data_IF_906430697181
#
_entry.id   IF_906430697181
#
_cell.length_a   1.000
_cell.length_b   1.000
_cell.length_c   1.000
_cell.angle_alpha   90.00
_cell.angle_beta   90.00
_cell.angle_gamma   90.00
#
_symmetry.space_group_name_H-M   'P 1'
#
loop_
_entity.id
_entity.type
_entity.pdbx_description
1 polymer ?
#
# COMPACT_ATOMS: atom_id res chain seq x y z
N UNK A 1 -14.11 21.60 17.34
CA UNK A 1 -12.62 21.02 17.38
C UNK A 1 -12.43 20.14 15.70
N UNK A 2 -11.33 21.08 15.37
CA UNK A 2 -10.60 20.73 13.99
C UNK A 2 -10.10 19.39 14.64
N UNK A 3 -10.36 18.44 13.33
CA UNK A 3 -9.80 17.50 13.52
C UNK A 3 -8.63 16.81 13.18
N UNK A 4 -7.62 16.53 13.73
CA UNK A 4 -6.17 16.74 13.94
C UNK A 4 -5.66 16.26 12.22
N UNK A 5 -4.96 16.96 11.44
CA UNK A 5 -4.68 16.69 10.55
C UNK A 5 -3.75 15.18 10.27
N UNK A 6 -4.53 14.12 10.22
CA UNK A 6 -3.74 12.87 10.50
C UNK A 6 -4.26 12.11 9.16
N UNK A 7 -3.46 12.82 7.77
CA UNK A 7 -3.61 11.84 6.28
C UNK A 7 -2.11 12.41 5.11
N UNK A 8 -1.26 12.49 6.11
CA UNK A 8 0.15 12.74 4.75
C UNK A 8 0.45 10.91 4.66
N UNK A 9 -0.14 10.28 3.98
CA UNK A 9 0.07 9.20 3.17
C UNK A 9 0.30 9.47 1.68
N UNK A 10 1.46 9.50 1.15
CA UNK A 10 1.12 9.48 -0.75
C UNK A 10 1.44 8.17 -1.37
N UNK A 11 0.76 8.26 -2.00
CA UNK A 11 0.48 7.36 -3.09
C UNK A 11 1.41 7.32 -3.78
N UNK A 12 1.88 6.10 -5.01
CA UNK A 12 2.55 6.24 -5.80
C UNK A 12 2.55 5.03 -7.03
N UNK A 13 1.92 5.02 -8.44
CA UNK A 13 2.23 3.77 -8.65
C UNK A 13 3.62 3.70 -9.67
N UNK A 14 3.60 2.49 -9.96
CA UNK A 14 5.07 2.25 -10.52
C UNK A 14 4.88 0.56 -10.94
N UNK A 15 5.56 0.08 -11.76
CA UNK A 15 5.89 -0.87 -12.58
C UNK A 15 7.00 -1.59 -12.40
N UNK A 16 6.97 -2.61 -11.52
CA UNK A 16 8.76 -3.38 -10.84
C UNK A 16 8.65 -4.41 -11.73
N UNK A 17 9.46 -4.89 -12.67
CA UNK A 17 9.69 -6.04 -12.96
C UNK A 17 8.57 -6.04 -14.55
N UNK A 18 7.66 -6.94 -14.37
CA UNK A 18 6.28 -6.71 -14.90
C UNK A 18 5.03 -6.30 -14.09
N UNK A 19 5.31 -5.96 -12.84
CA UNK A 19 4.04 -6.45 -11.92
C UNK A 19 3.75 -4.57 -11.70
N UNK A 20 2.30 -4.08 -11.92
CA UNK A 20 2.20 -2.68 -11.38
C UNK A 20 1.74 -3.24 -9.97
N UNK A 21 2.19 -1.78 -9.42
CA UNK A 21 1.97 -1.36 -7.87
C UNK A 21 2.18 -0.46 -7.19
N UNK A 22 1.43 -0.43 -6.32
CA UNK A 22 0.77 0.88 -5.37
C UNK A 22 2.18 1.10 -4.14
N UNK A 23 2.64 1.86 -4.15
CA UNK A 23 3.70 2.50 -2.93
C UNK A 23 2.97 3.65 -1.90
N UNK A 24 2.74 2.91 -0.62
CA UNK A 24 2.19 3.88 0.34
C UNK A 24 3.27 4.23 1.07
N UNK A 25 3.52 5.54 1.27
CA UNK A 25 4.12 6.52 2.17
C UNK A 25 3.46 6.83 3.51
N UNK A 26 3.12 6.47 4.41
CA UNK A 26 3.06 7.27 5.63
C UNK A 26 3.67 7.66 6.44
N UNK A 27 3.45 9.17 6.70
CA UNK A 27 3.95 10.00 7.97
C UNK A 27 3.49 9.62 9.08
N UNK A 28 4.16 9.06 9.27
CA UNK A 28 4.64 9.15 11.07
C UNK A 28 3.33 8.86 11.90
N UNK A 29 1.94 8.70 11.45
CA UNK A 29 0.69 8.65 12.57
C UNK A 29 -0.12 7.92 11.58
N UNK A 30 -0.12 6.24 11.25
CA UNK A 30 -1.65 6.04 11.24
C UNK A 30 -2.56 5.63 12.27
N UNK A 31 -3.41 6.12 12.15
CA UNK A 31 -4.29 6.60 13.06
C UNK A 31 -4.98 5.25 13.45
N UNK A 32 -5.01 4.21 12.82
CA UNK A 32 -5.99 3.08 12.45
C UNK A 32 -5.41 1.74 12.41
N UNK A 33 -4.21 1.64 12.75
CA UNK A 33 -3.75 0.31 12.69
C UNK A 33 -4.19 -0.59 13.86
N UNK A 34 -4.50 -0.01 14.84
CA UNK A 34 -5.01 -0.47 15.84
C UNK A 34 -6.67 0.15 16.01
N UNK A 35 -7.55 -0.97 16.89
CA UNK A 35 -9.24 -0.29 17.30
C UNK A 35 -8.87 0.59 17.82
N UNK A 36 -7.90 0.87 18.85
CA UNK A 36 -7.48 1.63 20.39
C UNK A 36 -7.59 3.30 19.58
N UNK A 37 -7.23 3.31 17.79
CA UNK A 37 -6.88 4.61 17.29
C UNK A 37 -5.67 5.10 17.62
N UNK A 38 -4.44 4.00 18.26
CA UNK A 38 -3.35 4.78 18.87
C UNK A 38 -2.28 4.94 17.35
N UNK A 39 -1.18 6.26 17.47
CA UNK A 39 -0.56 6.00 16.97
C UNK A 39 0.86 5.56 16.95
N UNK A 40 0.83 4.73 15.38
CA UNK A 40 2.50 3.77 15.53
C UNK A 40 3.02 4.33 14.86
N UNK A 41 4.04 4.38 15.48
CA UNK A 41 5.54 4.33 14.71
C UNK A 41 6.16 3.74 13.77
N UNK A 42 7.17 4.40 12.38
CA UNK A 42 7.47 3.43 11.55
C UNK A 42 7.96 2.09 11.72
N UNK A 43 8.42 1.75 12.98
CA UNK A 43 8.25 -0.02 12.98
C UNK A 43 7.28 -0.28 13.26
N UNK A 44 6.69 0.12 14.47
CA UNK A 44 5.07 -0.67 14.68
C UNK A 44 4.56 -0.74 13.21
N UNK A 45 4.86 0.36 12.42
CA UNK A 45 3.55 0.25 11.09
C UNK A 45 4.13 -1.24 10.08
N UNK A 46 5.78 -1.16 10.19
CA UNK A 46 6.20 -2.53 9.56
C UNK A 46 5.89 -3.31 10.28
N UNK A 47 6.52 -3.83 11.39
CA UNK A 47 5.23 -5.20 12.32
C UNK A 47 4.26 -5.22 12.12
N UNK A 48 3.28 -4.49 12.55
CA UNK A 48 1.91 -4.66 12.18
C UNK A 48 1.68 -5.50 10.39
N UNK A 49 2.29 -4.21 9.57
CA UNK A 49 1.76 -5.31 8.24
C UNK A 49 2.34 -6.46 8.29
N UNK A 50 3.31 -7.07 9.05
CA UNK A 50 3.93 -8.29 8.65
C UNK A 50 3.54 -9.12 9.41
N UNK A 51 2.89 -9.08 10.71
CA UNK A 51 2.14 -9.72 11.09
C UNK A 51 0.69 -10.09 10.40
N UNK A 52 0.34 -9.16 9.80
CA UNK A 52 -0.85 -9.25 9.06
C UNK A 52 -0.65 -10.19 7.53
N UNK A 53 0.66 -10.66 7.36
CA UNK A 53 0.80 -11.40 5.74
C UNK A 53 1.74 -10.43 5.08
N UNK A 54 2.12 -9.30 5.39
CA UNK A 54 2.91 -8.61 4.61
C UNK A 54 4.43 -9.27 4.72
N UNK A 55 5.13 -9.42 3.29
CA UNK A 55 6.17 -9.90 3.62
C UNK A 55 7.59 -8.48 3.12
N UNK A 56 8.59 -8.96 4.36
CA UNK A 56 10.01 -7.83 3.62
C UNK A 56 10.23 -8.00 2.57
N UNK A 57 10.74 -6.63 1.87
CA UNK A 57 10.93 -6.62 0.38
C UNK A 57 12.23 -6.80 0.61
N UNK A 58 12.88 -8.22 -0.07
CA UNK A 58 14.15 -8.41 -0.45
C UNK A 58 14.25 -8.61 -2.09
N UNK A 59 13.41 -8.78 -2.79
CA UNK A 59 13.36 -9.65 -4.14
C UNK A 59 11.85 -8.91 -4.82
N UNK A 60 11.67 -8.89 -6.06
CA UNK A 60 11.13 -7.74 -7.03
C UNK A 60 10.00 -8.79 -7.76
N UNK A 61 9.69 -10.42 -7.59
CA UNK A 61 9.22 -11.02 -8.35
C UNK A 61 7.63 -10.88 -7.52
N UNK A 62 7.45 -10.55 -6.53
CA UNK A 62 6.14 -10.41 -6.05
C UNK A 62 5.16 -11.59 -6.39
N UNK A 63 5.67 -12.80 -5.60
CA UNK A 63 4.92 -14.04 -6.16
C UNK A 63 3.92 -14.46 -5.05
N UNK A 64 2.92 -15.29 -5.72
CA UNK A 64 2.02 -15.67 -4.12
C UNK A 64 0.61 -14.87 -5.03
N UNK A 65 -0.59 -15.65 -4.17
CA UNK A 65 -1.94 -15.47 -4.38
C UNK A 65 -2.08 -13.97 -3.77
N UNK A 66 -3.50 -13.23 -4.03
CA UNK A 66 -3.99 -12.08 -3.19
C UNK A 66 -3.83 -12.73 -1.49
N UNK A 67 -3.68 -12.10 -0.27
CA UNK A 67 -3.61 -12.20 0.76
C UNK A 67 -5.06 -12.25 1.51
N UNK A 68 -5.20 -13.17 2.31
CA UNK A 68 -6.89 -13.07 2.99
C UNK A 68 -7.30 -11.67 3.53
N UNK A 69 -8.37 -11.35 3.41
CA UNK A 69 -8.53 -10.34 3.88
C UNK A 69 -8.38 -8.72 3.55
N UNK A 70 -7.09 -8.86 2.78
CA UNK A 70 -6.56 -7.98 1.75
C UNK A 70 -7.43 -7.32 0.71
N UNK A 71 -7.78 -5.97 0.74
CA UNK A 71 -8.47 -5.40 -0.35
C UNK A 71 -7.82 -3.98 -0.57
N UNK A 72 -7.67 -3.91 -2.22
CA UNK A 72 -7.32 -2.55 -2.96
C UNK A 72 -8.57 -2.55 -3.51
N UNK A 73 -9.17 -1.12 -3.24
CA UNK A 73 -10.52 -0.63 -3.94
C UNK A 73 -9.70 0.69 -5.26
N UNK A 74 -10.12 0.12 -6.67
CA UNK A 74 -9.65 1.78 -7.07
C UNK A 74 -11.00 2.42 -7.86
N UNK A 75 -11.10 3.38 -7.55
CA UNK A 75 -12.27 4.29 -7.78
C UNK A 75 -12.64 4.73 -9.35
N UNK A 76 -13.79 5.11 -9.91
CA UNK A 76 -13.98 5.10 -11.30
C UNK A 76 -13.10 6.10 -11.89
N UNK A 77 -12.49 5.85 -12.59
CA UNK A 77 -11.42 6.39 -13.53
C UNK A 77 -9.91 6.72 -13.26
N UNK A 78 -9.85 5.21 -12.66
CA UNK A 78 -8.63 5.26 -11.42
C UNK A 78 -7.78 6.38 -11.09
N UNK A 79 -8.43 7.21 -10.64
CA UNK A 79 -7.80 8.18 -9.32
C UNK A 79 -7.92 8.40 -8.38
N UNK A 80 -8.90 7.38 -7.24
CA UNK A 80 -8.40 6.85 -6.39
C UNK A 80 -8.39 5.55 -6.06
N UNK A 81 -7.73 5.38 -4.66
CA UNK A 81 -7.18 4.34 -4.56
C UNK A 81 -7.71 4.36 -2.66
N UNK A 82 -8.47 3.24 -2.54
CA UNK A 82 -8.82 2.72 -0.85
C UNK A 82 -8.24 1.61 -0.50
N UNK A 83 -7.45 1.23 0.54
CA UNK A 83 -6.63 0.07 1.31
C UNK A 83 -7.43 -0.45 2.29
N UNK A 84 -8.00 -1.37 2.86
CA UNK A 84 -8.08 -1.84 3.65
C UNK A 84 -7.68 -3.32 3.80
N UNK A 85 -7.03 -3.44 5.32
CA UNK A 85 -6.67 -4.57 5.75
C UNK A 85 -7.28 -5.89 6.36
N UNK A 86 -7.28 -7.09 6.80
CA UNK A 86 -7.83 -7.86 7.44
C UNK A 86 -8.17 -7.30 9.06
N UNK A 87 -8.99 -8.15 9.31
CA UNK A 87 -9.98 -7.42 11.10
C UNK A 87 -8.72 -7.20 12.07
N UNK A 88 -9.18 -6.31 12.67
CA UNK A 88 -8.05 -5.52 13.40
C UNK A 88 -7.14 -4.28 12.79
N UNK A 89 -7.22 -4.37 11.58
CA UNK A 89 -6.68 -3.47 10.45
C UNK A 89 -7.00 -2.65 9.98
N UNK A 90 -8.29 -2.54 9.96
CA UNK A 90 -9.26 -1.64 9.27
C UNK A 90 -9.03 -0.99 7.61
N UNK A 91 -9.22 -0.06 7.62
CA UNK A 91 -9.14 1.18 6.63
C UNK A 91 -7.51 1.74 6.79
N UNK A 92 -6.71 1.53 5.88
CA UNK A 92 -5.17 1.72 5.68
C UNK A 92 -4.90 2.77 5.45
N UNK A 93 -5.67 3.10 4.23
CA UNK A 93 -5.63 4.44 3.35
C UNK A 93 -6.42 4.48 2.26
N UNK A 94 -6.81 5.84 2.70
CA UNK A 94 -8.21 5.95 1.23
C UNK A 94 -7.62 7.70 0.50
N UNK A 95 -7.74 8.07 -0.76
CA UNK A 95 -6.90 9.10 -1.48
C UNK A 95 -6.92 8.93 -2.66
N UNK A 96 -6.40 9.84 -3.56
CA UNK A 96 -5.68 10.14 -4.95
C UNK A 96 -4.78 9.11 -5.27
N UNK A 97 -4.93 8.96 -6.44
CA UNK A 97 -4.27 7.97 -7.29
C UNK A 97 -3.53 8.43 -8.25
N UNK A 98 -2.39 8.60 -8.57
CA UNK A 98 -1.94 9.52 -9.77
C UNK A 98 -1.18 7.91 -10.72
N UNK A 99 -2.04 7.60 -11.30
CA UNK A 99 -1.29 6.70 -12.59
C UNK A 99 -1.71 6.78 -14.00
N UNK A 100 -0.52 6.72 -14.95
CA UNK A 100 -0.41 6.99 -16.22
C UNK A 100 -1.58 5.48 -17.14
N UNK A 101 -1.44 6.07 -18.06
CA UNK A 101 -2.84 4.72 -19.53
C UNK A 101 -2.11 3.33 -18.88
N UNK A 102 -0.61 3.21 -18.95
CA UNK A 102 0.12 1.68 -19.11
C UNK A 102 -0.50 1.29 -17.80
N UNK A 103 -0.10 1.53 -16.55
CA UNK A 103 -0.07 0.99 -15.42
C UNK A 103 -1.57 0.84 -15.07
N UNK A 104 -2.94 1.96 -15.46
CA UNK A 104 -4.37 1.34 -15.78
C UNK A 104 -4.46 0.47 -16.70
N UNK A 105 -3.87 0.31 -17.90
CA UNK A 105 -4.29 -0.86 -18.14
C UNK A 105 -3.90 -2.32 -17.72
N UNK A 106 -2.27 -2.17 -17.38
CA UNK A 106 -1.87 -3.73 -16.62
C UNK A 106 -2.76 -3.73 -15.21
N UNK A 107 -3.42 -3.07 -14.74
CA UNK A 107 -4.20 -3.01 -13.60
C UNK A 107 -5.54 -3.49 -13.63
N UNK A 108 -6.42 -3.06 -14.72
CA UNK A 108 -7.77 -3.69 -15.42
C UNK A 108 -7.35 -5.44 -15.80
N UNK A 109 -6.42 -5.52 -16.28
CA UNK A 109 -5.65 -6.77 -16.90
C UNK A 109 -5.93 -7.72 -15.30
N UNK A 110 -5.15 -7.40 -14.21
CA UNK A 110 -4.74 -7.82 -13.08
C UNK A 110 -6.47 -8.12 -12.75
N UNK A 111 -6.86 -6.89 -12.24
CA UNK A 111 -8.69 -7.17 -12.08
C UNK A 111 -9.55 -8.14 -12.76
N UNK A 112 -9.32 -8.50 -14.12
CA UNK A 112 -10.46 -9.28 -14.81
C UNK A 112 -9.53 -10.60 -14.68
N UNK A 113 -8.15 -11.45 -14.08
CA UNK A 113 -8.26 -12.09 -14.19
C UNK A 113 -7.88 -12.86 -12.60
N UNK A 114 -8.16 -11.82 -11.55
CA UNK A 114 -8.51 -12.55 -9.98
C UNK A 114 -7.00 -12.27 -9.35
N UNK A 115 -5.18 -11.68 -10.01
CA UNK A 115 -4.60 -11.83 -9.83
C UNK A 115 -3.96 -10.54 -8.54
N UNK A 116 -5.08 -9.60 -7.81
CA UNK A 116 -5.01 -8.55 -7.09
C UNK A 116 -3.89 -8.11 -7.48
N UNK A 117 -3.62 -6.85 -6.48
CA UNK A 117 -2.57 -5.73 -6.67
C UNK A 117 -1.33 -6.08 -5.60
N UNK A 118 -0.32 -5.48 -6.01
CA UNK A 118 0.84 -5.37 -4.96
C UNK A 118 1.11 -3.98 -4.45
N UNK A 119 0.67 -4.67 -3.34
CA UNK A 119 1.12 -2.78 -2.57
C UNK A 119 2.11 -2.95 -1.60
N UNK A 120 2.88 -1.90 -1.46
CA UNK A 120 3.96 -1.59 -1.23
C UNK A 120 4.10 -0.59 0.03
N UNK A 121 4.88 -1.29 0.94
CA UNK A 121 4.99 0.10 1.87
C UNK A 121 6.20 0.27 3.21
N UNK A 122 6.27 0.79 4.11
CA UNK A 122 7.59 0.71 4.96
C UNK A 122 7.70 2.09 5.25
N UNK A 123 9.00 1.91 6.24
CA UNK A 123 9.21 2.90 6.61
C UNK A 123 10.54 4.08 5.75
N UNK A 124 10.11 5.16 5.37
CA UNK A 124 10.45 6.37 4.58
C UNK A 124 10.55 7.90 5.24
N UNK A 125 11.96 8.05 5.47
CA UNK A 125 12.24 9.61 5.65
C UNK A 125 11.42 11.02 5.58
N UNK A 126 11.32 10.65 3.99
CA UNK A 126 10.32 11.60 3.48
C UNK A 126 9.16 10.89 2.84
N UNK A 127 8.52 11.96 2.25
CA UNK A 127 7.11 11.66 1.09
C UNK A 127 7.85 12.18 0.31
N UNK A 128 8.97 11.14 -0.91
CA UNK A 128 9.57 11.49 -2.19
C UNK A 128 9.19 10.21 -2.97
N UNK A 129 9.30 10.39 -4.30
CA UNK A 129 9.01 8.70 -4.72
C UNK A 129 11.19 8.52 -4.62
N UNK A 130 11.96 9.79 -4.62
CA UNK A 130 13.19 9.14 -3.84
C UNK A 130 13.50 8.57 -2.81
N UNK A 131 13.02 8.73 -1.73
CA UNK A 131 12.73 8.18 -0.44
C UNK A 131 11.73 6.94 -0.73
N UNK A 132 10.77 6.66 -1.18
CA UNK A 132 10.02 5.29 -1.67
C UNK A 132 11.40 4.43 -2.43
N UNK A 133 12.08 4.70 -2.78
CA UNK A 133 13.22 3.96 -3.52
C UNK A 133 14.55 3.83 -2.78
N UNK A 134 14.69 4.63 -2.02
CA UNK A 134 15.62 3.98 -0.90
C UNK A 134 15.12 3.29 0.49
N UNK A 135 13.94 3.45 0.88
CA UNK A 135 12.91 2.40 1.68
C UNK A 135 13.12 1.07 1.09
N UNK A 136 12.90 0.90 -0.38
CA UNK A 136 13.29 -0.57 -0.98
C UNK A 136 14.67 -0.77 -1.11
N UNK A 137 15.37 0.32 -1.18
CA UNK A 137 17.07 -0.17 -1.20
C UNK A 137 17.46 -0.38 0.20
N UNK A 138 17.02 0.13 1.20
CA UNK A 138 17.43 -0.16 2.53
C UNK A 138 17.03 -1.67 3.08
N UNK A 139 16.33 -2.28 2.75
CA UNK A 139 15.78 -3.35 3.11
C UNK A 139 14.63 -2.99 4.22
N UNK A 140 13.76 -1.75 3.60
CA UNK A 140 12.54 -1.11 4.75
C UNK A 140 11.53 -1.06 3.94
N UNK A 141 11.06 -2.16 2.67
CA UNK A 141 9.78 -1.97 2.40
C UNK A 141 9.18 -3.68 2.72
N UNK A 142 8.34 -3.13 2.65
CA UNK A 142 6.89 -4.68 3.15
C UNK A 142 6.35 -5.04 1.97
N UNK A 143 5.76 -5.51 1.58
CA UNK A 143 5.18 -5.90 0.35
C UNK A 143 3.72 -6.96 0.26
N UNK A 144 2.65 -6.76 -0.03
CA UNK A 144 1.21 -7.58 0.35
C UNK A 144 0.60 -8.06 -1.00
N UNK A 145 0.07 -8.79 -1.19
CA UNK A 145 -0.82 -8.68 -2.73
C UNK A 145 -2.05 -8.96 -2.11
N UNK A 146 -2.86 -8.01 -2.46
CA UNK A 146 -4.42 -7.69 -2.27
C UNK A 146 -5.74 -7.73 -3.46
N UNK A 147 -6.42 -8.48 -3.10
CA UNK A 147 -7.64 -8.56 -3.56
C UNK A 147 -7.45 -6.94 -4.10
N UNK A 148 -8.23 -6.71 -5.43
CA UNK A 148 -8.54 -6.29 -7.07
C UNK A 148 -9.77 -5.72 -6.67
N UNK A 149 -9.92 -4.84 -6.33
CA UNK A 149 -11.51 -4.01 -7.21
C UNK A 149 -11.65 -3.62 -7.75
N UNK A 150 -12.24 -2.82 -8.80
CA UNK A 150 -12.20 -2.04 -9.73
C UNK A 150 -13.98 -1.34 -10.05
#
# INVERSE_FOLDING_TARGET
MATPEIEQAMTWTAVIGTTPVVIVLPRFRSVHIAESGTLATADAWTTALTEHGAQPMRDTDFLGDPAPGWTVTIGAGVTTVRITGPTGLGEIYSGGLEADTQWRERVAGLHHIGAGLVLISGTADQLTPDAALEMMEAERAVWIRATLWM
#
